data_IF_522234441893
#
_entry.id   IF_522234441893
#
_cell.length_a   1.000
_cell.length_b   1.000
_cell.length_c   1.000
_cell.angle_alpha   90.00
_cell.angle_beta   90.00
_cell.angle_gamma   90.00
#
_symmetry.space_group_name_H-M   'P 1'
#
loop_
_entity.id
_entity.type
_entity.pdbx_description
1 polymer ?
#
# COMPACT_ATOMS: atom_id res chain seq x y z
N UNK A 1 -9.94 10.68 3.08
CA UNK A 1 -9.70 9.32 3.60
C UNK A 1 -8.52 9.42 4.91
N UNK A 2 -8.65 9.46 5.90
CA UNK A 2 -7.57 9.81 6.99
C UNK A 2 -7.16 8.55 7.30
N UNK A 3 -5.62 8.72 7.12
CA UNK A 3 -4.73 7.28 7.27
C UNK A 3 -4.66 7.46 8.79
N UNK A 4 -4.53 5.87 8.99
CA UNK A 4 -4.36 5.55 10.28
C UNK A 4 -2.57 5.42 10.51
N UNK A 5 -2.01 5.45 11.83
CA UNK A 5 -0.60 4.72 12.19
C UNK A 5 -0.27 3.62 11.33
N UNK A 6 -1.13 2.62 11.06
CA UNK A 6 -1.53 1.47 10.71
C UNK A 6 -0.99 1.62 8.99
N UNK A 7 -2.02 2.43 8.48
CA UNK A 7 -1.95 2.63 7.01
C UNK A 7 -0.24 3.39 6.96
N UNK A 8 0.05 3.93 7.42
CA UNK A 8 1.23 4.51 7.21
C UNK A 8 2.53 3.83 7.29
N UNK A 9 2.36 2.87 8.19
CA UNK A 9 3.13 1.31 8.34
C UNK A 9 3.37 1.14 7.21
N UNK A 10 2.36 0.33 6.52
CA UNK A 10 1.90 -0.16 5.28
C UNK A 10 2.87 0.63 3.54
N UNK A 11 2.82 2.01 3.87
CA UNK A 11 2.73 3.00 3.13
C UNK A 11 4.53 3.01 2.81
N UNK A 12 5.34 2.83 4.11
CA UNK A 12 6.36 2.85 4.57
C UNK A 12 6.93 1.42 4.04
N UNK A 13 6.34 0.26 4.20
CA UNK A 13 7.15 -1.05 3.72
C UNK A 13 6.97 -1.11 2.17
N UNK A 14 6.11 -0.70 1.79
CA UNK A 14 6.01 -0.90 0.38
C UNK A 14 7.17 0.50 -0.40
N UNK A 15 7.28 1.59 0.29
CA UNK A 15 8.20 2.37 0.05
C UNK A 15 9.32 1.45 -0.23
N UNK A 16 9.80 0.89 1.08
CA UNK A 16 10.89 0.63 0.91
C UNK A 16 10.79 -0.73 -0.38
N UNK A 17 9.61 -1.35 -0.73
CA UNK A 17 9.82 -2.33 -1.37
C UNK A 17 10.11 -2.06 -2.89
N UNK A 18 10.15 -0.72 -3.06
CA UNK A 18 10.56 0.22 -4.04
C UNK A 18 9.66 -0.39 -5.39
N UNK A 19 9.58 -0.16 -6.46
CA UNK A 19 9.16 -0.81 -7.93
C UNK A 19 8.47 -1.95 -8.17
N UNK A 20 8.90 -2.51 -7.26
CA UNK A 20 8.92 -4.17 -7.59
C UNK A 20 7.58 -4.72 -6.31
N UNK A 21 7.54 -3.37 -5.84
CA UNK A 21 6.37 -3.64 -4.44
C UNK A 21 6.49 -4.79 -3.98
N UNK A 22 5.16 -5.33 -3.29
CA UNK A 22 4.74 -6.65 -2.66
C UNK A 22 4.01 -7.61 -3.08
N UNK A 23 3.82 -8.75 -2.90
CA UNK A 23 2.62 -9.88 -3.55
C UNK A 23 2.28 -9.86 -2.32
N UNK A 24 1.08 -9.74 -2.20
CA UNK A 24 0.55 -10.31 -0.79
C UNK A 24 -0.97 -11.50 -0.99
N UNK A 25 -0.87 -12.45 -0.07
CA UNK A 25 -1.92 -13.20 -0.04
C UNK A 25 -2.95 -13.48 0.53
N UNK A 26 -2.42 -12.90 2.10
CA UNK A 26 -3.63 -13.19 3.04
C UNK A 26 -4.57 -11.83 2.82
N UNK A 27 -5.42 -12.61 2.71
CA UNK A 27 -7.13 -11.41 3.10
C UNK A 27 -7.24 -10.47 3.66
N UNK A 28 -6.76 -10.60 5.23
CA UNK A 28 -6.98 -9.14 6.15
C UNK A 28 -5.71 -7.85 5.81
N UNK A 29 -4.39 -8.70 5.30
CA UNK A 29 -3.90 -7.52 5.12
C UNK A 29 -4.33 -6.72 3.18
N UNK A 30 -4.60 -7.68 2.43
CA UNK A 30 -5.27 -7.38 1.03
C UNK A 30 -6.48 -5.81 1.55
N UNK A 31 -7.23 -6.38 2.50
CA UNK A 31 -8.11 -5.86 2.56
C UNK A 31 -7.99 -4.37 3.26
N UNK A 32 -7.31 -4.33 4.24
CA UNK A 32 -6.27 -3.13 4.61
C UNK A 32 -5.29 -2.10 3.25
N UNK A 33 -4.81 -2.78 2.83
CA UNK A 33 -4.24 -2.46 1.48
C UNK A 33 -5.02 -1.85 0.13
N UNK A 34 -6.20 -2.63 0.11
CA UNK A 34 -7.44 -2.38 -0.85
C UNK A 34 -7.95 -0.94 -0.62
N UNK A 35 -7.74 -0.52 0.59
CA UNK A 35 -8.59 0.84 1.02
C UNK A 35 -7.72 2.23 0.77
N UNK A 36 -5.86 1.39 0.72
CA UNK A 36 -5.18 2.70 0.25
C UNK A 36 -5.03 2.89 -1.03
N UNK A 37 -5.37 1.59 -2.20
CA UNK A 37 -5.62 1.21 -3.58
C UNK A 37 -6.87 2.94 -3.78
N UNK A 38 -7.94 2.31 -3.04
CA UNK A 38 -9.31 3.41 -3.39
C UNK A 38 -8.71 4.37 -3.20
N UNK A 39 -7.66 5.03 -1.79
CA UNK A 39 -7.42 6.63 -1.83
C UNK A 39 -6.47 7.23 -2.73
N UNK A 40 -5.87 6.35 -3.46
CA UNK A 40 -4.93 6.66 -4.68
C UNK A 40 -3.74 6.42 -4.06
N UNK A 41 -2.92 6.13 -2.83
CA UNK A 41 -1.66 5.83 -2.38
C UNK A 41 -0.90 4.37 -2.70
N UNK A 42 -2.17 3.60 -3.41
CA UNK A 42 -1.44 1.72 -3.88
C UNK A 42 -2.05 1.90 -5.04
N UNK A 43 -1.17 0.84 -6.12
CA UNK A 43 -1.93 0.41 -7.26
C UNK A 43 -1.62 -1.40 -6.60
N UNK A 44 -2.76 -1.89 -6.96
CA UNK A 44 -3.17 -3.37 -6.62
C UNK A 44 -3.07 -3.83 -8.29
N UNK A 45 -2.60 -4.98 -8.01
CA UNK A 45 -2.37 -5.31 -9.59
C UNK A 45 -2.26 -7.64 -9.41
N UNK A 46 -3.84 -7.48 -9.63
CA UNK A 46 -3.57 -8.80 -8.92
C UNK A 46 -3.00 -10.19 -10.18
N UNK A 47 -1.87 -10.99 -9.72
CA UNK A 47 -0.60 -11.92 -9.73
C UNK A 47 -1.26 -13.73 -9.92
N UNK A 48 -2.42 -13.83 -9.05
CA UNK A 48 -2.76 -15.26 -9.64
C UNK A 48 -4.35 -15.09 -8.41
N UNK A 49 -5.14 -16.06 -8.17
CA UNK A 49 -6.45 -16.11 -7.70
C UNK A 49 -6.12 -15.52 -6.47
N UNK A 50 -5.03 -15.80 -5.69
CA UNK A 50 -5.19 -15.25 -4.10
C UNK A 50 -4.03 -14.04 -4.06
N UNK A 51 -3.72 -13.61 -4.90
CA UNK A 51 -2.04 -12.93 -4.30
C UNK A 51 -2.60 -11.83 -5.66
N UNK A 52 -2.08 -10.37 -4.76
CA UNK A 52 -2.21 -9.17 -5.42
C UNK A 52 -0.94 -8.53 -5.08
N UNK A 53 -0.36 -8.12 -5.82
CA UNK A 53 0.89 -7.34 -5.85
C UNK A 53 0.43 -5.75 -5.84
N UNK A 54 1.28 -5.09 -5.05
CA UNK A 54 1.03 -3.99 -4.59
C UNK A 54 2.40 -3.19 -4.70
N UNK A 55 2.12 -1.89 -5.27
CA UNK A 55 2.98 -0.96 -5.34
C UNK A 55 2.91 0.41 -4.86
N UNK A 56 3.17 1.08 -3.88
CA UNK A 56 3.37 2.47 -3.97
C UNK A 56 2.80 3.88 -4.99
N UNK A 57 2.25 4.55 -4.55
CA UNK A 57 2.15 5.93 -5.99
C UNK A 57 3.23 7.04 -5.44
N UNK A 58 3.21 7.95 -6.47
CA UNK A 58 3.55 9.46 -5.53
C UNK A 58 2.06 9.78 -4.30
N UNK A 59 1.08 9.59 -5.26
CA UNK A 59 0.59 10.45 -3.52
C UNK A 59 0.82 9.48 -2.20
N UNK A 60 1.31 8.42 -2.21
CA UNK A 60 1.53 7.53 -1.19
C UNK A 60 2.50 7.86 -0.70
N UNK A 61 3.79 8.14 -1.45
CA UNK A 61 5.02 8.89 -0.95
C UNK A 61 5.08 10.32 -0.27
N UNK A 62 3.76 11.09 -0.71
CA UNK A 62 3.82 12.38 -0.52
C UNK A 62 3.07 12.48 0.82
N UNK A 63 2.09 11.27 1.11
CA UNK A 63 1.13 11.32 2.22
C UNK A 63 2.75 10.54 3.71
N UNK A 64 3.97 9.84 3.10
CA UNK A 64 4.77 9.92 4.03
C UNK A 64 5.25 10.77 4.78
N UNK A 65 6.04 11.72 3.87
CA UNK A 65 6.82 12.65 3.63
C UNK A 65 5.56 13.60 4.80
N UNK A 66 4.30 14.09 4.58
CA UNK A 66 3.43 14.73 5.13
C UNK A 66 3.20 14.02 6.49
N UNK A 67 2.78 12.85 6.73
CA UNK A 67 3.19 12.59 8.35
C UNK A 67 4.32 11.80 8.94
N UNK A 68 5.47 12.58 8.68
CA UNK A 68 6.63 12.19 9.11
C UNK A 68 6.78 12.09 10.23
N UNK A 69 7.05 10.91 11.11
CA UNK A 69 7.20 10.86 12.35
C UNK A 69 8.58 10.20 12.74
#
# INVERSE_FOLDING_TARGET
MVLTLGDLKFLKELKAAGDLGRNVRELTIRVALDRLVKGGYLVGRPTDRHSVQYRITQRGRDAIVEHDF
#
